data_IF_696913802512
#
_entry.id   IF_696913802512
#
_cell.length_a   1.000
_cell.length_b   1.000
_cell.length_c   1.000
_cell.angle_alpha   90.00
_cell.angle_beta   90.00
_cell.angle_gamma   90.00
#
_symmetry.space_group_name_H-M   'P 1'
#
loop_
_entity.id
_entity.type
_entity.pdbx_description
1 polymer ?
#
# COMPACT_ATOMS: atom_id res chain seq x y z
N UNK A 1 -12.92 11.83 0.71
CA UNK A 1 -13.11 13.55 0.97
C UNK A 1 -14.28 13.81 0.93
N UNK A 2 -15.47 13.75 -0.10
CA UNK A 2 -16.50 13.86 -0.75
C UNK A 2 -17.11 13.37 0.25
N UNK A 3 -17.65 11.97 0.76
CA UNK A 3 -18.41 11.44 2.04
C UNK A 3 -17.84 12.09 3.41
N UNK A 4 -16.67 13.06 3.53
CA UNK A 4 -16.37 14.04 4.53
C UNK A 4 -16.59 14.93 4.91
N UNK A 5 -17.45 15.35 3.01
CA UNK A 5 -18.05 16.55 3.44
C UNK A 5 -16.51 17.76 2.98
N UNK A 6 -15.43 17.23 2.80
CA UNK A 6 -14.11 17.81 2.62
C UNK A 6 -14.17 18.13 1.13
N UNK A 7 -14.10 19.52 0.82
CA UNK A 7 -13.77 20.07 -0.23
C UNK A 7 -12.33 20.04 -1.16
N UNK A 8 -12.03 19.49 -2.42
CA UNK A 8 -11.23 18.91 -2.72
C UNK A 8 -10.89 19.53 -4.24
N UNK A 9 -9.92 19.07 -4.82
CA UNK A 9 -9.54 19.00 -6.34
C UNK A 9 -8.24 17.98 -6.28
N UNK A 10 -8.38 17.49 -7.99
CA UNK A 10 -7.23 17.27 -8.44
C UNK A 10 -6.29 18.33 -8.86
N UNK A 11 -4.75 18.11 -7.93
CA UNK A 11 -3.86 19.19 -7.86
C UNK A 11 -2.86 18.63 -9.20
N UNK A 12 -2.38 17.41 -9.23
CA UNK A 12 -1.35 16.97 -10.20
C UNK A 12 -2.01 15.56 -9.93
N UNK A 13 -1.60 14.63 -11.41
CA UNK A 13 -2.09 13.42 -11.63
C UNK A 13 -0.71 12.64 -12.54
N UNK A 14 -0.24 11.61 -12.24
CA UNK A 14 1.17 10.91 -13.18
C UNK A 14 0.87 9.29 -13.10
N UNK A 15 1.13 8.62 -13.96
CA UNK A 15 1.02 6.85 -13.97
C UNK A 15 2.32 6.57 -13.37
N UNK A 16 3.33 7.54 -12.70
CA UNK A 16 4.14 6.89 -12.10
C UNK A 16 4.11 7.37 -10.47
N UNK A 17 4.37 5.82 -9.89
CA UNK A 17 4.70 6.31 -8.19
C UNK A 17 5.96 7.39 -8.02
N UNK A 18 6.55 7.15 -8.58
CA UNK A 18 8.10 8.17 -8.57
C UNK A 18 7.19 9.99 -8.75
N UNK A 19 6.53 10.18 -9.85
CA UNK A 19 5.68 11.27 -10.30
C UNK A 19 4.80 12.10 -9.47
N UNK A 20 4.10 10.86 -8.77
CA UNK A 20 3.34 11.42 -7.36
C UNK A 20 4.25 11.74 -5.90
N UNK A 21 5.12 10.89 -6.01
CA UNK A 21 6.01 11.51 -5.14
C UNK A 21 6.56 12.55 -5.41
N UNK A 22 7.14 13.53 -6.17
CA UNK A 22 7.67 14.36 -6.37
C UNK A 22 7.07 15.52 -6.61
N UNK A 23 5.54 15.16 -7.03
CA UNK A 23 4.45 16.74 -6.73
C UNK A 23 4.37 16.39 -5.11
N UNK A 24 3.92 15.77 -4.16
CA UNK A 24 4.16 15.79 -3.08
C UNK A 24 5.00 16.25 -2.14
N UNK A 25 6.23 15.88 -2.17
CA UNK A 25 7.53 16.54 -2.23
C UNK A 25 7.79 18.36 -2.11
N UNK A 26 7.05 18.37 -3.90
CA UNK A 26 7.42 19.86 -3.45
C UNK A 26 6.14 20.73 -3.47
N UNK A 27 5.13 20.06 -2.48
CA UNK A 27 4.41 20.99 -1.94
C UNK A 27 2.78 20.72 -2.75
N UNK A 28 2.63 19.95 -3.60
CA UNK A 28 1.41 20.45 -5.04
C UNK A 28 -0.11 20.13 -4.10
N UNK A 29 0.15 18.78 -2.61
CA UNK A 29 -0.54 18.59 -2.64
C UNK A 29 -0.78 17.03 -1.92
N UNK A 30 -1.78 16.53 -1.34
CA UNK A 30 -1.78 15.30 -0.48
C UNK A 30 -2.16 14.11 -1.23
N UNK A 31 -1.27 12.83 -1.08
CA UNK A 31 -1.68 11.84 -1.59
C UNK A 31 -2.30 10.22 -0.94
N UNK A 32 -2.99 9.92 -1.15
CA UNK A 32 -3.82 8.20 -0.46
C UNK A 32 -2.47 7.02 -0.76
N UNK A 33 -1.69 6.57 -0.05
CA UNK A 33 -1.21 5.93 -0.39
C UNK A 33 -0.60 4.96 1.06
N UNK A 34 -0.48 3.37 1.14
CA UNK A 34 0.60 2.57 2.30
C UNK A 34 1.92 3.54 2.56
N UNK A 35 2.52 3.01 3.81
CA UNK A 35 3.33 3.39 4.05
C UNK A 35 4.77 2.70 3.56
N UNK A 36 4.49 2.04 3.12
CA UNK A 36 4.92 1.35 2.11
C UNK A 36 5.96 1.80 1.16
N UNK A 37 6.92 1.88 1.37
CA UNK A 37 8.08 2.54 0.27
C UNK A 37 8.19 3.99 0.78
N UNK A 38 7.84 4.31 1.42
CA UNK A 38 7.89 5.92 1.78
C UNK A 38 9.00 6.94 2.18
N UNK A 39 9.12 7.85 1.16
CA UNK A 39 10.72 8.34 0.88
C UNK A 39 10.51 9.46 2.39
N UNK A 40 12.04 9.42 2.58
CA UNK A 40 12.56 10.69 3.38
C UNK A 40 11.85 12.34 3.17
N UNK A 41 11.44 12.22 1.94
CA UNK A 41 10.95 14.01 1.32
C UNK A 41 9.60 13.84 1.37
N UNK A 42 9.30 12.84 1.97
CA UNK A 42 7.44 12.95 2.48
C UNK A 42 7.39 12.41 3.85
N UNK A 43 6.17 12.56 4.85
CA UNK A 43 5.74 12.36 5.66
C UNK A 43 4.38 11.49 5.94
N UNK A 44 4.16 10.78 6.48
CA UNK A 44 2.40 10.33 6.91
C UNK A 44 1.77 11.36 7.79
N UNK A 45 0.54 11.31 7.14
CA UNK A 45 -0.07 12.47 8.16
C UNK A 45 -1.32 11.40 8.63
N UNK A 46 -1.37 11.37 10.30
CA UNK A 46 -2.05 10.33 10.81
C UNK A 46 -3.57 11.00 10.65
N UNK A 47 -4.48 10.18 10.92
CA UNK A 47 -6.32 10.50 10.66
C UNK A 47 -6.73 11.29 11.56
N UNK A 48 -7.38 12.35 11.54
CA UNK A 48 -8.02 13.28 12.22
C UNK A 48 -6.93 14.50 12.01
N UNK A 49 -5.77 14.48 11.86
CA UNK A 49 -5.37 15.84 11.64
C UNK A 49 -5.55 15.97 10.53
N UNK A 50 -5.82 17.58 9.68
CA UNK A 50 -6.28 18.52 9.41
C UNK A 50 -8.14 17.75 8.47
N UNK A 51 -8.31 17.19 9.66
CA UNK A 51 -9.87 16.36 9.02
C UNK A 51 -9.90 15.28 8.78
N UNK A 52 -8.39 15.19 8.24
CA UNK A 52 -8.90 13.88 7.39
C UNK A 52 -9.70 12.40 7.57
N UNK A 53 -10.12 11.87 7.23
CA UNK A 53 -10.85 10.77 7.19
C UNK A 53 -9.84 9.47 7.84
N UNK A 54 -10.41 8.48 8.49
CA UNK A 54 -9.61 7.39 8.25
C UNK A 54 -9.63 6.22 6.66
N UNK A 55 -8.77 6.00 6.56
CA UNK A 55 -8.60 5.40 5.51
C UNK A 55 -8.74 3.82 5.54
N UNK A 56 -9.50 2.87 4.85
CA UNK A 56 -10.02 1.76 4.84
C UNK A 56 -8.73 0.58 4.56
N UNK A 57 -8.39 -0.24 5.17
CA UNK A 57 -7.51 -1.36 4.73
C UNK A 57 -7.13 -1.58 2.99
N UNK A 58 -6.17 -1.75 2.39
CA UNK A 58 -5.56 -1.97 1.27
C UNK A 58 -5.46 -3.54 1.62
N UNK A 59 -5.68 -4.68 0.34
CA UNK A 59 -5.65 -6.01 0.54
C UNK A 59 -4.25 -6.28 -0.28
N UNK A 60 -3.59 -7.04 -0.11
CA UNK A 60 -2.30 -7.77 -0.50
C UNK A 60 -2.84 -9.06 -1.71
N UNK A 61 -2.50 -9.51 -2.28
CA UNK A 61 -2.83 -10.71 -2.96
C UNK A 61 -1.39 -11.14 -3.97
N UNK A 62 -0.97 -12.64 -3.83
CA UNK A 62 -0.17 -13.09 -4.46
C UNK A 62 -0.91 -14.07 -5.46
N UNK A 63 -1.07 -13.44 -6.99
CA UNK A 63 -1.33 -14.41 -7.63
C UNK A 63 -0.78 -15.49 -8.57
N UNK A 64 -1.28 -16.45 -9.24
CA UNK A 64 -0.60 -17.77 -9.41
C UNK A 64 -1.82 -17.46 -10.52
N UNK A 65 -1.36 -17.89 -12.03
CA UNK A 65 -1.78 -18.81 -13.01
C UNK A 65 -2.34 -20.25 -12.72
N UNK A 66 -1.78 -20.98 -12.84
CA UNK A 66 -2.75 -22.73 -12.14
C UNK A 66 -3.13 -22.60 -10.92
N UNK A 67 -3.77 -23.37 -10.48
CA UNK A 67 -4.49 -23.77 -9.05
C UNK A 67 -3.44 -24.66 -8.64
N UNK A 68 -2.72 -25.13 -9.13
CA UNK A 68 -1.26 -26.13 -8.35
C UNK A 68 -0.36 -25.35 -9.25
N UNK A 69 0.33 -25.29 -8.18
CA UNK A 69 1.86 -24.94 -9.31
C UNK A 69 2.91 -25.64 -8.44
N UNK A 70 3.66 -25.89 -10.33
CA UNK A 70 5.14 -26.48 -9.90
C UNK A 70 5.84 -26.54 -9.05
N UNK A 71 6.72 -27.35 -8.27
CA UNK A 71 7.53 -27.41 -7.47
C UNK A 71 8.62 -25.80 -7.31
N UNK A 72 8.60 -25.54 -7.92
CA UNK A 72 9.77 -24.39 -8.83
C UNK A 72 8.69 -22.57 -8.40
N UNK A 73 7.48 -22.89 -9.02
CA UNK A 73 6.77 -21.94 -8.87
C UNK A 73 5.98 -22.00 -7.41
N UNK A 74 5.97 -22.91 -6.48
CA UNK A 74 5.65 -23.34 -5.22
C UNK A 74 6.38 -22.56 -4.78
N UNK A 75 8.38 -22.41 -4.46
CA UNK A 75 9.05 -22.22 -3.80
C UNK A 75 8.90 -20.84 -4.23
N UNK A 76 9.27 -19.96 -4.83
CA UNK A 76 8.92 -18.88 -5.33
C UNK A 76 7.63 -18.25 -4.77
N UNK A 77 6.52 -18.56 -4.31
CA UNK A 77 5.46 -18.07 -4.24
C UNK A 77 5.91 -18.34 -2.39
N UNK A 78 6.23 -19.10 -2.02
CA UNK A 78 6.77 -19.36 -0.88
C UNK A 78 7.88 -18.23 -0.23
N UNK A 79 9.41 -17.81 -0.79
CA UNK A 79 9.86 -16.63 -0.75
C UNK A 79 9.39 -15.53 -0.91
N UNK A 80 8.39 -15.01 -1.52
CA UNK A 80 7.95 -13.74 -1.99
C UNK A 80 6.73 -13.63 -0.75
N UNK A 81 6.19 -14.75 -0.48
CA UNK A 81 5.14 -14.50 0.74
C UNK A 81 6.00 -14.26 2.03
N UNK A 82 7.54 -15.05 2.48
CA UNK A 82 8.26 -14.58 3.15
C UNK A 82 8.91 -12.82 3.68
N UNK A 83 9.44 -12.92 2.53
CA UNK A 83 10.05 -11.47 2.08
C UNK A 83 8.42 -10.08 2.43
N UNK A 84 7.28 -10.45 1.63
CA UNK A 84 6.51 -9.63 2.01
C UNK A 84 6.05 -9.56 3.54
N UNK A 85 5.74 -10.53 4.25
CA UNK A 85 5.87 -10.44 5.51
C UNK A 85 6.72 -9.95 6.39
N UNK A 86 7.73 -9.44 6.22
CA UNK A 86 9.04 -9.23 6.58
C UNK A 86 8.83 -7.31 6.21
N UNK A 87 8.60 -7.12 4.95
CA UNK A 87 8.09 -5.70 4.38
C UNK A 87 7.09 -5.37 5.21
N UNK A 88 5.92 -5.59 5.56
CA UNK A 88 4.87 -5.31 5.67
C UNK A 88 4.85 -4.91 7.20
N UNK A 89 4.12 -3.57 7.61
CA UNK A 89 3.93 -2.38 8.57
C UNK A 89 3.55 -3.62 10.14
N UNK A 90 3.43 -3.71 11.36
CA UNK A 90 3.79 -4.32 12.14
C UNK A 90 1.41 -4.39 12.04
N UNK A 91 1.02 -3.86 11.40
CA UNK A 91 -0.69 -3.63 12.11
C UNK A 91 -0.91 -4.19 11.10
N UNK A 92 -0.45 -5.23 9.86
CA UNK A 92 -0.94 -6.18 8.47
C UNK A 92 -1.97 -7.39 9.04
N UNK A 93 -3.02 -7.77 8.29
CA UNK A 93 -3.36 -8.77 8.94
C UNK A 93 -3.41 -9.53 7.75
N UNK A 94 -3.31 -10.68 8.19
CA UNK A 94 -3.43 -11.96 7.30
C UNK A 94 -4.81 -12.92 7.03
N UNK A 95 -5.00 -12.96 5.92
CA UNK A 95 -5.73 -13.85 5.81
C UNK A 95 -5.84 -15.34 5.94
N UNK A 96 -6.33 -16.22 6.31
CA UNK A 96 -6.65 -17.99 7.04
C UNK A 96 -5.58 -18.68 6.24
N UNK A 97 -5.63 -18.41 5.17
CA UNK A 97 -3.99 -19.37 4.32
C UNK A 97 -3.06 -18.79 3.93
N UNK A 98 -2.80 -17.81 4.85
CA UNK A 98 -1.18 -17.38 4.87
C UNK A 98 -0.59 -18.13 5.99
N UNK A 99 -1.78 -18.51 7.05
CA UNK A 99 -0.99 -19.43 8.35
C UNK A 99 0.11 -20.83 7.68
N UNK A 100 -0.45 -21.41 6.86
CA UNK A 100 0.54 -22.44 7.02
C UNK A 100 1.62 -22.44 6.06
N UNK A 101 2.22 -20.97 5.65
CA UNK A 101 3.30 -20.64 4.83
C UNK A 101 4.11 -19.63 6.40
N UNK A 102 3.97 -19.10 7.16
CA UNK A 102 4.37 -18.75 8.28
C UNK A 102 4.73 -19.64 9.16
#
# INVERSE_FOLDING_TARGET
LDRAGLAWRMAFSSPSLGGIWAAVAAGLGLTIRTDIGLPATVRAIAPGVLGLPLLPMMALHLHQKDAELDPVAARLAEILLEAAVDTLPEGARFGEGLRAVA
#
